data_IF_790077871342
#
_entry.id   IF_790077871342
#
_cell.length_a   1.000
_cell.length_b   1.000
_cell.length_c   1.000
_cell.angle_alpha   90.00
_cell.angle_beta   90.00
_cell.angle_gamma   90.00
#
_symmetry.space_group_name_H-M   'P 1'
#
loop_
_entity.id
_entity.type
_entity.pdbx_description
1 polymer ?
#
# COMPACT_ATOMS: atom_id res chain seq x y z
N UNK A 1 21.20 16.28 -26.11
CA UNK A 1 20.50 16.55 -24.96
C UNK A 1 19.71 15.76 -24.84
N UNK A 2 19.98 14.22 -23.89
CA UNK A 2 18.81 13.82 -23.24
C UNK A 2 18.43 14.74 -22.00
N UNK A 3 17.00 14.87 -21.81
CA UNK A 3 16.66 15.72 -20.65
C UNK A 3 15.91 14.61 -19.80
N UNK A 4 16.81 14.40 -18.73
CA UNK A 4 16.69 13.22 -18.31
C UNK A 4 15.59 14.38 -16.78
N UNK A 5 13.97 13.42 -16.94
CA UNK A 5 13.06 13.69 -16.22
C UNK A 5 13.18 13.17 -15.01
N UNK A 6 13.67 14.15 -13.99
CA UNK A 6 13.68 14.06 -13.03
C UNK A 6 12.61 12.19 -12.52
N UNK A 7 13.55 11.60 -11.37
CA UNK A 7 13.05 10.76 -10.95
C UNK A 7 11.46 11.19 -10.17
N UNK A 8 10.84 10.24 -10.09
CA UNK A 8 9.66 10.07 -9.10
C UNK A 8 9.76 10.53 -8.22
N UNK A 9 8.93 11.24 -6.91
CA UNK A 9 9.51 11.41 -5.41
C UNK A 9 8.28 11.30 -4.41
N UNK A 10 9.21 11.38 -3.53
CA UNK A 10 7.79 10.98 -2.27
C UNK A 10 8.03 12.60 -1.58
N UNK A 11 7.41 13.76 -0.71
CA UNK A 11 7.77 14.05 0.23
C UNK A 11 6.01 14.44 0.97
N UNK A 12 6.81 14.82 2.05
CA UNK A 12 6.00 15.24 3.45
C UNK A 12 6.23 16.55 3.45
N UNK A 13 5.13 17.35 3.50
CA UNK A 13 4.81 18.70 4.16
C UNK A 13 3.79 19.31 4.93
N UNK A 14 3.70 20.85 4.91
CA UNK A 14 2.55 21.34 5.93
C UNK A 14 1.92 22.10 4.49
N UNK A 15 0.33 22.32 4.63
CA UNK A 15 -0.30 22.89 3.83
C UNK A 15 -1.30 23.53 4.74
N UNK A 16 -1.26 24.67 4.63
CA UNK A 16 -2.57 25.52 6.15
C UNK A 16 -2.30 24.71 7.14
N UNK A 17 -0.84 24.45 7.75
CA UNK A 17 -1.16 23.72 8.95
C UNK A 17 -1.25 22.47 9.07
N UNK A 18 -2.55 21.42 8.26
CA UNK A 18 -2.48 20.06 7.46
C UNK A 18 -0.94 19.21 6.87
N UNK A 19 -0.56 18.36 7.73
CA UNK A 19 0.23 17.30 7.32
C UNK A 19 -0.34 16.70 5.81
N UNK A 20 0.64 16.74 4.77
CA UNK A 20 0.33 16.13 3.60
C UNK A 20 1.20 15.62 3.04
N UNK A 21 0.77 14.31 2.33
CA UNK A 21 2.32 13.29 1.90
C UNK A 21 1.76 13.43 -0.11
N UNK A 22 3.08 13.53 -0.29
CA UNK A 22 2.94 13.73 -1.90
C UNK A 22 3.66 12.55 -2.93
N UNK A 23 2.78 12.06 -3.79
CA UNK A 23 3.43 10.86 -4.39
C UNK A 23 3.42 11.38 -6.07
N UNK A 24 4.69 11.52 -6.36
CA UNK A 24 4.65 11.82 -8.08
C UNK A 24 5.43 10.79 -8.56
N UNK A 25 4.66 10.25 -9.42
CA UNK A 25 5.13 9.31 -10.13
C UNK A 25 5.40 9.40 -11.73
N UNK A 26 6.39 9.09 -12.70
CA UNK A 26 5.92 8.84 -13.93
C UNK A 26 4.96 7.94 -14.84
N UNK A 27 4.35 7.86 -15.48
CA UNK A 27 2.98 6.69 -15.79
C UNK A 27 3.83 5.73 -16.25
N UNK A 28 4.78 5.34 -16.74
CA UNK A 28 5.80 3.99 -16.30
C UNK A 28 5.99 3.09 -15.06
N UNK A 29 6.42 4.39 -14.29
CA UNK A 29 7.08 4.15 -12.82
C UNK A 29 5.55 4.05 -11.86
N UNK A 30 4.76 4.42 -12.01
CA UNK A 30 3.47 4.37 -11.44
C UNK A 30 3.03 2.43 -11.55
N UNK A 31 2.97 2.02 -12.82
CA UNK A 31 2.63 0.82 -13.00
C UNK A 31 3.03 0.09 -12.50
N UNK A 32 4.57 0.15 -12.39
CA UNK A 32 5.78 -0.87 -12.28
C UNK A 32 5.49 -0.68 -10.45
N UNK A 33 5.21 0.18 -10.14
CA UNK A 33 4.64 0.87 -8.41
C UNK A 33 3.58 -0.57 -7.80
N UNK A 34 2.21 0.20 -9.00
CA UNK A 34 1.46 -0.68 -8.71
C UNK A 34 1.11 -2.42 -8.84
N UNK A 35 1.76 -2.68 -9.58
CA UNK A 35 2.21 -3.80 -9.75
C UNK A 35 3.00 -4.42 -9.04
N UNK A 36 3.74 -3.97 -7.98
CA UNK A 36 4.82 -4.07 -7.15
C UNK A 36 3.67 -4.17 -5.87
N UNK A 37 2.68 -3.16 -5.61
CA UNK A 37 1.86 -3.27 -4.29
C UNK A 37 0.59 -4.77 -4.26
N UNK A 38 0.47 -5.07 -5.55
CA UNK A 38 -0.54 -6.23 -5.84
C UNK A 38 0.65 -7.47 -5.46
N UNK A 39 1.64 -7.45 -5.82
CA UNK A 39 2.00 -8.60 -6.11
C UNK A 39 1.96 -8.66 -3.92
N UNK A 40 2.70 -7.89 -3.46
CA UNK A 40 2.77 -7.93 -2.12
C UNK A 40 1.42 -7.52 -1.26
N UNK A 41 0.47 -8.22 -2.07
CA UNK A 41 -1.01 -7.85 -1.40
C UNK A 41 -1.61 -6.67 -0.74
N UNK A 42 -1.32 -5.76 -0.80
CA UNK A 42 -1.07 -4.32 -0.04
C UNK A 42 -1.83 -2.88 -1.18
N UNK A 43 -2.63 -3.36 -1.91
CA UNK A 43 -3.37 -2.58 -2.97
C UNK A 43 -3.53 -1.18 -2.70
N UNK A 44 -2.15 0.14 -1.78
CA UNK A 44 -3.17 0.72 -1.28
C UNK A 44 -2.99 2.03 -1.77
N UNK A 45 -2.20 2.40 -3.10
CA UNK A 45 -2.14 3.22 -4.19
C UNK A 45 -3.25 2.98 -4.96
N UNK A 46 -3.68 1.81 -4.92
CA UNK A 46 -5.03 1.23 -6.12
C UNK A 46 -5.75 1.85 -5.59
N UNK A 47 -6.04 1.74 -3.91
CA UNK A 47 -7.39 2.32 -3.23
C UNK A 47 -7.33 4.09 -3.18
N UNK A 48 -6.29 4.68 -2.63
CA UNK A 48 -6.40 6.11 -2.99
C UNK A 48 -6.68 6.76 -4.79
N UNK A 49 -6.43 5.68 -5.65
CA UNK A 49 -6.77 6.05 -7.19
C UNK A 49 -7.83 6.23 -7.54
N UNK A 50 -8.15 5.02 -6.83
CA UNK A 50 -9.60 4.91 -7.34
C UNK A 50 -11.33 5.81 -6.69
N UNK A 51 -10.76 5.73 -5.36
CA UNK A 51 -11.78 6.54 -4.39
C UNK A 51 -11.11 7.88 -4.42
N UNK A 52 -10.24 8.32 -4.50
CA UNK A 52 -9.48 9.47 -5.07
C UNK A 52 -10.12 10.83 -5.76
N UNK A 53 -9.73 11.93 -5.33
CA UNK A 53 -10.74 13.35 -6.22
C UNK A 53 -9.62 13.83 -6.86
N UNK A 54 -10.54 14.05 -8.22
CA UNK A 54 -9.93 14.47 -9.31
C UNK A 54 -9.29 15.66 -9.15
N UNK A 55 -8.23 16.72 -9.59
CA UNK A 55 -8.07 18.00 -8.87
C UNK A 55 -7.68 18.68 -10.45
N UNK A 56 -7.34 17.82 -10.85
CA UNK A 56 -6.77 18.42 -12.74
C UNK A 56 -6.69 17.16 -14.02
N UNK A 57 -6.90 17.29 -14.83
CA UNK A 57 -7.15 16.43 -16.33
C UNK A 57 -8.07 15.12 -15.94
N UNK A 58 -8.07 14.23 -16.91
CA UNK A 58 -8.82 13.35 -17.01
C UNK A 58 -8.12 11.97 -16.85
N UNK A 59 -8.23 11.63 -15.51
CA UNK A 59 -7.52 10.36 -15.55
C UNK A 59 -8.93 9.17 -15.07
N UNK A 60 -9.74 9.17 -15.87
CA UNK A 60 -11.04 8.28 -15.71
C UNK A 60 -10.68 6.72 -15.71
N UNK A 61 -9.86 6.74 -16.55
CA UNK A 61 -9.54 5.13 -17.70
C UNK A 61 -8.25 4.33 -16.28
N UNK A 62 -7.60 5.44 -15.23
CA UNK A 62 -6.76 5.13 -14.47
C UNK A 62 -7.63 4.78 -13.56
N UNK A 63 -8.59 5.55 -12.32
CA UNK A 63 -9.31 5.14 -11.33
C UNK A 63 -10.37 3.85 -12.09
N UNK A 64 -10.97 3.72 -13.21
CA UNK A 64 -11.86 2.79 -13.93
C UNK A 64 -10.80 1.62 -13.34
N UNK A 65 -10.11 1.26 -13.82
CA UNK A 65 -8.46 0.69 -13.65
C UNK A 65 -8.30 -0.13 -12.02
N UNK A 66 -8.13 0.79 -11.70
CA UNK A 66 -7.79 0.57 -10.03
C UNK A 66 -8.72 -0.09 -9.20
N UNK A 67 -9.80 0.89 -9.41
CA UNK A 67 -11.31 0.03 -9.41
C UNK A 67 -11.33 -1.27 -9.17
N UNK A 68 -11.28 -1.69 -10.39
CA UNK A 68 -11.78 -3.08 -11.28
C UNK A 68 -10.62 -4.23 -10.49
N UNK A 69 -9.36 -3.34 -10.39
CA UNK A 69 -8.13 -4.13 -9.70
C UNK A 69 -8.87 -4.34 -8.39
N UNK A 70 -9.34 -3.59 -7.44
CA UNK A 70 -9.71 -4.00 -5.87
C UNK A 70 -10.91 -5.01 -5.92
N UNK A 71 -11.95 -5.09 -7.01
CA UNK A 71 -13.08 -5.47 -7.25
C UNK A 71 -12.37 -6.54 -7.07
N UNK A 72 -11.83 -7.51 -8.18
CA UNK A 72 -11.19 -8.43 -8.75
C UNK A 72 -10.43 -9.15 -7.25
N UNK A 73 -10.24 -8.40 -6.30
CA UNK A 73 -9.68 -9.06 -4.98
C UNK A 73 -8.47 -9.59 -5.66
N UNK A 74 -7.17 -9.82 -4.31
CA UNK A 74 -6.28 -10.42 -4.70
C UNK A 74 -6.17 -12.25 -5.14
N UNK A 75 -5.35 -12.77 -5.96
CA UNK A 75 -5.77 -13.82 -6.09
C UNK A 75 -5.78 -15.14 -5.13
N UNK A 76 -5.91 -16.75 -4.96
CA UNK A 76 -6.05 -17.18 -4.29
C UNK A 76 -4.62 -17.57 -3.49
N UNK A 77 -4.96 -17.78 -2.52
CA UNK A 77 -3.69 -18.30 -1.71
C UNK A 77 -3.23 -20.11 -2.08
N UNK A 78 -2.21 -20.18 -2.27
CA UNK A 78 -1.41 -21.56 -2.51
C UNK A 78 -1.66 -22.23 -0.80
N UNK A 79 -1.48 -23.50 -0.83
CA UNK A 79 -1.68 -24.47 0.29
C UNK A 79 -0.30 -23.99 1.45
N UNK A 80 0.87 -23.67 0.66
CA UNK A 80 2.14 -23.00 1.69
C UNK A 80 2.02 -21.64 1.89
N UNK A 81 1.31 -20.87 1.00
CA UNK A 81 1.27 -19.27 1.79
C UNK A 81 0.22 -19.57 2.65
N UNK A 82 -0.85 -20.55 2.38
CA UNK A 82 -2.04 -20.60 3.67
C UNK A 82 -1.66 -21.11 4.89
N UNK A 83 -0.73 -21.90 4.97
CA UNK A 83 -0.42 -22.34 5.92
C UNK A 83 0.70 -21.63 7.17
N UNK A 84 1.88 -20.87 5.71
CA UNK A 84 2.53 -20.14 6.29
C UNK A 84 2.09 -18.74 7.34
N UNK A 85 0.84 -18.35 6.53
CA UNK A 85 0.13 -17.06 7.53
C UNK A 85 -0.70 -17.25 8.39
N UNK A 86 -1.13 -18.99 8.51
CA UNK A 86 -1.75 -19.82 9.74
C UNK A 86 -0.89 -19.79 10.78
N UNK A 87 0.27 -20.13 10.79
CA UNK A 87 1.62 -20.12 11.58
C UNK A 87 1.88 -18.84 11.94
N UNK A 88 1.83 -18.17 11.31
CA UNK A 88 2.80 -16.48 11.63
C UNK A 88 1.15 -15.87 12.96
N UNK A 89 -0.03 -15.84 11.81
CA UNK A 89 -1.43 -15.82 12.89
C UNK A 89 -1.18 -16.09 14.46
N UNK A 90 -0.78 -17.72 15.03
CA UNK A 90 -0.64 -18.13 15.70
C UNK A 90 0.82 -17.39 16.65
N UNK A 91 1.32 -17.78 15.97
CA UNK A 91 2.72 -17.02 16.71
C UNK A 91 2.38 -15.24 16.88
N UNK A 92 1.59 -14.53 16.26
CA UNK A 92 1.47 -12.97 16.81
C UNK A 92 0.39 -13.20 18.15
N UNK A 93 -0.45 -13.85 17.95
CA UNK A 93 -1.13 -14.51 19.28
C UNK A 93 -0.38 -14.55 20.16
N UNK A 94 0.58 -15.59 20.40
CA UNK A 94 1.20 -15.94 21.22
C UNK A 94 1.96 -14.71 21.78
N UNK A 95 2.92 -14.06 21.28
CA UNK A 95 3.49 -12.99 21.68
C UNK A 95 2.50 -11.76 22.20
N UNK A 96 1.37 -11.55 22.16
CA UNK A 96 0.57 -10.74 22.46
C UNK A 96 -0.27 -11.35 23.68
N UNK A 97 -0.42 -13.08 23.94
CA UNK A 97 -0.99 -13.69 24.99
C UNK A 97 0.18 -13.54 26.50
N UNK A 98 1.22 -13.08 26.17
CA UNK A 98 2.42 -13.21 27.43
C UNK A 98 1.95 -11.94 28.27
N UNK A 99 1.40 -12.56 29.43
CA UNK A 99 0.77 -11.88 30.50
C UNK A 99 1.87 -11.12 30.94
N UNK A 100 1.71 -10.11 31.47
CA UNK A 100 3.30 -9.20 31.91
C UNK A 100 2.95 -9.96 33.06
N UNK A 101 4.79 -10.53 32.97
CA UNK A 101 4.87 -11.16 34.58
C UNK A 101 5.32 -9.89 35.26
N UNK A 102 4.58 -9.96 36.56
CA UNK A 102 4.68 -9.24 37.56
C UNK A 102 5.76 -9.74 38.19
N UNK A 103 6.61 -8.95 38.09
CA UNK A 103 7.96 -8.40 38.75
C UNK A 103 7.38 -8.14 40.50
N UNK A 104 7.21 -9.13 41.42
CA UNK A 104 7.62 -8.78 42.89
C UNK A 104 8.79 -8.57 42.92
N UNK A 105 9.35 -7.11 43.39
CA UNK A 105 10.22 -6.84 43.46
C UNK A 105 10.69 -6.45 45.29
N UNK A 106 11.34 -7.13 46.52
CA UNK A 106 10.90 -7.65 47.78
C UNK A 106 11.20 -5.82 48.48
#
# INVERSE_FOLDING_TARGET
MMRLDPPGFRESLYFRGWPVELFVHHPAQLEAFLASELAARKPSSHRMLADGVVLVGDPSDLQARCARTLADGPPPLTTAELDWLRYGLTDLHDATSTRPTSVSAP
#
